data_IF_298476251304
#
_entry.id   IF_298476251304
#
_cell.length_a   1.000
_cell.length_b   1.000
_cell.length_c   1.000
_cell.angle_alpha   90.00
_cell.angle_beta   90.00
_cell.angle_gamma   90.00
#
_symmetry.space_group_name_H-M   'P 1'
#
loop_
_entity.id
_entity.type
_entity.pdbx_description
1 polymer ?
#
# COMPACT_ATOMS: atom_id res chain seq x y z
N UNK A 1 -8.04 -4.00 -14.53
CA UNK A 1 -7.83 -3.89 -13.20
C UNK A 1 -7.26 -2.74 -12.67
N UNK A 2 -7.43 -1.71 -11.67
CA UNK A 2 -7.04 -0.36 -11.34
C UNK A 2 -5.56 -0.04 -11.17
N UNK A 3 -4.67 -0.61 -10.89
CA UNK A 3 -3.10 -0.94 -10.71
C UNK A 3 -3.15 -2.18 -11.55
N UNK A 4 -1.55 -1.91 -11.43
CA UNK A 4 -0.68 -3.09 -12.27
C UNK A 4 -0.14 -3.85 -11.76
N UNK A 5 -0.49 -5.04 -11.53
CA UNK A 5 0.06 -6.51 -10.78
C UNK A 5 1.57 -5.72 -10.63
N UNK A 6 1.98 -6.05 -9.31
CA UNK A 6 3.23 -6.63 -8.69
C UNK A 6 3.88 -7.67 -9.69
N UNK A 7 5.38 -7.67 -10.15
CA UNK A 7 5.93 -8.98 -10.51
C UNK A 7 6.26 -9.92 -9.56
N UNK A 8 5.86 -11.01 -9.79
CA UNK A 8 6.10 -12.28 -9.40
C UNK A 8 5.00 -12.69 -8.23
N UNK A 9 4.06 -11.73 -7.93
CA UNK A 9 2.94 -11.87 -7.29
C UNK A 9 2.10 -12.99 -7.38
N UNK A 10 1.88 -13.48 -5.96
CA UNK A 10 0.72 -14.87 -6.05
C UNK A 10 -0.86 -14.33 -6.96
N UNK A 11 -0.53 -15.57 -7.61
CA UNK A 11 -2.02 -15.30 -8.58
C UNK A 11 -3.53 -15.17 -7.62
N UNK A 12 -3.22 -15.79 -6.39
CA UNK A 12 -4.19 -15.90 -5.39
C UNK A 12 -4.68 -14.27 -4.69
N UNK A 13 -3.74 -13.48 -4.69
CA UNK A 13 -3.63 -11.89 -4.02
C UNK A 13 -4.33 -11.54 -5.27
N UNK A 14 -4.03 -11.22 -6.60
CA UNK A 14 -3.78 -11.04 -8.04
C UNK A 14 -5.70 -11.12 -8.16
N UNK A 15 -6.16 -12.45 -7.88
CA UNK A 15 -7.64 -12.56 -8.24
C UNK A 15 -8.34 -12.35 -6.79
N UNK A 16 -8.39 -11.58 -5.70
CA UNK A 16 -8.80 -11.47 -4.40
C UNK A 16 -8.87 -9.95 -4.99
N UNK A 17 -7.53 -9.27 -5.20
CA UNK A 17 -7.73 -7.67 -5.86
C UNK A 17 -8.51 -7.67 -7.06
N UNK A 18 -8.42 -7.91 -8.18
CA UNK A 18 -9.54 -8.37 -8.49
C UNK A 18 -11.17 -8.27 -8.42
N UNK A 19 -11.38 -9.44 -7.53
CA UNK A 19 -12.58 -9.57 -7.15
C UNK A 19 -13.43 -8.63 -6.21
N UNK A 20 -12.23 -7.97 -5.62
CA UNK A 20 -12.39 -6.29 -4.28
C UNK A 20 -12.92 -5.54 -5.39
N UNK A 21 -12.26 -5.38 -6.23
CA UNK A 21 -12.25 -4.25 -7.68
C UNK A 21 -13.41 -4.78 -8.73
N UNK A 22 -14.26 -5.51 -8.91
CA UNK A 22 -15.36 -5.70 -9.58
C UNK A 22 -16.34 -4.27 -9.27
N UNK A 23 -16.58 -3.85 -10.54
CA UNK A 23 -17.59 -2.75 -11.08
C UNK A 23 -18.99 -3.10 -10.65
N UNK A 24 -19.45 -4.08 -10.45
CA UNK A 24 -20.41 -4.57 -9.67
C UNK A 24 -20.31 -4.87 -8.38
N UNK A 25 -21.01 -3.69 -7.55
CA UNK A 25 -20.83 -4.15 -5.96
C UNK A 25 -21.43 -5.26 -5.46
N UNK A 26 -22.28 -5.71 -5.99
CA UNK A 26 -22.60 -7.31 -5.62
C UNK A 26 -21.68 -8.57 -5.88
N UNK A 27 -21.07 -8.35 -6.73
CA UNK A 27 -20.11 -9.36 -7.01
C UNK A 27 -18.86 -9.30 -6.04
N UNK A 28 -18.57 -8.32 -5.14
CA UNK A 28 -17.35 -8.45 -4.40
C UNK A 28 -17.98 -9.38 -3.21
N UNK A 29 -16.56 -9.94 -3.10
CA UNK A 29 -16.69 -10.53 -2.05
C UNK A 29 -16.62 -9.94 -0.77
N UNK A 30 -17.26 -11.04 0.20
CA UNK A 30 -17.70 -10.22 1.24
C UNK A 30 -16.25 -10.56 2.40
N UNK A 31 -15.93 -9.44 3.24
CA UNK A 31 -14.70 -9.16 4.00
C UNK A 31 -14.17 -10.67 4.69
N UNK A 32 -14.88 -11.49 5.27
CA UNK A 32 -14.93 -13.02 5.80
C UNK A 32 -14.36 -13.62 4.53
N UNK A 33 -14.96 -13.89 3.56
CA UNK A 33 -14.32 -14.47 2.07
C UNK A 33 -12.50 -14.38 1.83
N UNK A 34 -12.49 -12.50 1.98
CA UNK A 34 -11.33 -12.32 1.74
C UNK A 34 -10.32 -12.74 2.86
N UNK A 35 -10.65 -12.54 4.21
CA UNK A 35 -9.72 -12.75 4.95
C UNK A 35 -9.80 -14.49 5.28
N UNK A 36 -10.60 -15.27 4.98
CA UNK A 36 -10.44 -16.51 4.72
C UNK A 36 -9.31 -17.00 4.11
N UNK A 37 -9.31 -16.32 2.56
CA UNK A 37 -8.83 -16.68 1.70
C UNK A 37 -7.55 -16.30 1.40
N UNK A 38 -7.11 -15.00 2.45
CA UNK A 38 -5.87 -14.41 2.99
C UNK A 38 -5.22 -15.56 3.81
N UNK A 39 -6.08 -15.86 4.54
CA UNK A 39 -5.51 -16.65 5.42
C UNK A 39 -4.99 -17.41 5.14
N UNK A 40 -5.50 -18.78 4.62
CA UNK A 40 -5.23 -20.10 4.35
C UNK A 40 -4.39 -20.28 3.25
N UNK A 41 -4.00 -18.83 2.56
CA UNK A 41 -2.94 -18.56 1.50
C UNK A 41 -1.49 -18.35 2.63
N UNK A 42 -1.71 -17.29 3.45
CA UNK A 42 -0.52 -17.28 4.43
C UNK A 42 0.15 -18.24 5.08
N UNK A 43 -0.89 -19.80 5.43
CA UNK A 43 -0.38 -20.31 6.23
C UNK A 43 0.36 -21.71 4.88
N UNK A 44 0.22 -21.46 3.53
CA UNK A 44 1.05 -22.47 3.17
C UNK A 44 2.21 -22.24 2.20
N UNK A 45 2.47 -20.71 1.83
CA UNK A 45 3.94 -20.83 0.75
C UNK A 45 3.51 -19.12 1.02
N UNK A 46 3.21 -18.08 1.55
CA UNK A 46 3.03 -16.68 1.61
C UNK A 46 4.51 -15.63 2.35
N UNK A 47 5.96 -16.99 2.81
CA UNK A 47 6.70 -16.41 3.77
C UNK A 47 8.07 -16.48 3.02
N UNK A 48 7.68 -16.60 1.54
CA UNK A 48 8.72 -16.02 0.47
C UNK A 48 7.99 -15.77 -0.72
N UNK A 49 7.92 -14.03 -0.88
CA UNK A 49 7.55 -13.60 -2.24
C UNK A 49 9.08 -13.80 -3.05
N UNK A 50 8.59 -13.70 -3.99
CA UNK A 50 9.30 -14.24 -5.34
C UNK A 50 10.61 -12.79 -5.39
N UNK A 51 11.47 -13.17 -6.20
CA UNK A 51 12.55 -12.54 -5.94
C UNK A 51 12.22 -11.19 -6.91
N UNK A 52 11.63 -11.37 -7.62
CA UNK A 52 11.10 -10.61 -8.90
C UNK A 52 10.34 -8.97 -7.90
N UNK A 53 9.40 -9.55 -6.96
CA UNK A 53 8.66 -9.28 -5.77
C UNK A 53 9.50 -8.05 -4.95
N UNK A 54 10.03 -9.15 -4.47
CA UNK A 54 11.33 -8.20 -3.60
C UNK A 54 12.07 -7.22 -4.02
N UNK A 55 12.61 -7.37 -5.55
CA UNK A 55 13.36 -6.40 -6.22
C UNK A 55 12.58 -5.35 -6.32
N UNK A 56 11.20 -5.47 -6.49
CA UNK A 56 10.12 -4.34 -7.32
C UNK A 56 10.30 -3.33 -5.52
N UNK A 57 9.57 -3.86 -4.83
CA UNK A 57 9.42 -3.38 -3.27
C UNK A 57 10.74 -2.35 -2.92
N UNK A 58 11.72 -3.01 -3.25
CA UNK A 58 13.22 -2.44 -2.84
C UNK A 58 13.58 -1.09 -3.46
N UNK A 59 13.27 -1.40 -4.89
CA UNK A 59 13.67 -0.23 -5.66
C UNK A 59 12.12 0.76 -5.55
N UNK A 60 11.07 0.57 -5.55
CA UNK A 60 10.07 1.78 -4.63
C UNK A 60 10.57 2.58 -3.68
N UNK A 61 11.16 1.70 -2.36
CA UNK A 61 11.61 2.20 -1.55
C UNK A 61 12.82 3.10 -1.90
N UNK A 62 13.99 2.87 -2.63
CA UNK A 62 14.68 3.40 -2.78
C UNK A 62 14.54 4.79 -3.50
N UNK A 63 13.97 4.81 -4.08
CA UNK A 63 12.84 6.08 -5.27
C UNK A 63 12.40 6.73 -4.20
N UNK A 64 11.57 6.14 -3.50
CA UNK A 64 10.76 7.26 -2.79
C UNK A 64 11.90 7.82 -1.43
N UNK A 65 12.97 7.13 -1.30
CA UNK A 65 13.98 7.76 -0.36
C UNK A 65 15.04 8.87 -0.77
N UNK A 66 14.51 8.76 -2.09
CA UNK A 66 15.45 10.16 -2.87
C UNK A 66 14.25 11.36 -3.08
N UNK A 67 13.28 10.63 -3.34
CA UNK A 67 12.15 12.01 -3.26
C UNK A 67 11.99 12.48 -2.38
N UNK A 68 12.27 12.25 -1.16
CA UNK A 68 12.22 12.64 0.49
C UNK A 68 14.07 13.89 0.65
N UNK A 69 14.92 12.85 0.25
CA UNK A 69 16.11 13.67 0.28
C UNK A 69 16.17 14.64 -0.86
N UNK A 70 15.13 14.94 -1.99
CA UNK A 70 15.12 16.25 -2.66
C UNK A 70 13.90 17.08 -2.53
N UNK A 71 13.20 16.19 -1.61
CA UNK A 71 12.28 17.21 -0.61
C UNK A 71 12.52 18.06 0.34
N UNK A 72 13.72 17.99 0.73
CA UNK A 72 14.01 18.67 2.26
C UNK A 72 14.12 20.01 1.80
N UNK A 73 13.21 21.09 1.34
CA UNK A 73 12.93 22.61 1.58
C UNK A 73 11.28 22.81 1.72
N UNK A 74 11.10 22.44 2.59
CA UNK A 74 9.89 23.39 3.38
C UNK A 74 9.71 23.12 4.79
N UNK A 75 10.49 23.34 5.77
CA UNK A 75 10.06 23.91 7.12
C UNK A 75 9.25 25.21 7.59
N UNK A 76 7.82 25.03 7.71
CA UNK A 76 6.87 25.21 8.54
C UNK A 76 7.07 27.03 7.98
N UNK A 77 5.63 27.34 7.54
CA UNK A 77 4.89 28.36 8.22
C UNK A 77 3.84 28.31 8.05
N UNK A 78 3.40 28.67 9.05
CA UNK A 78 1.72 28.56 9.83
C UNK A 78 1.08 29.89 8.98
N UNK A 79 0.19 30.25 8.23
CA UNK A 79 -1.34 30.62 8.14
C UNK A 79 -1.97 30.14 6.89
N UNK A 80 -3.14 29.91 7.22
CA UNK A 80 -4.45 30.27 6.71
C UNK A 80 -4.37 30.24 4.98
N UNK A 81 -4.89 29.15 3.93
CA UNK A 81 -6.67 29.19 3.57
C UNK A 81 -6.12 27.79 2.61
N UNK A 82 -7.50 27.18 2.46
CA UNK A 82 -8.62 25.79 1.83
C UNK A 82 -7.88 25.60 0.57
N UNK A 83 -6.48 25.32 0.82
CA UNK A 83 -6.08 24.72 -1.08
C UNK A 83 -5.94 23.13 -1.26
N UNK A 84 -7.03 23.05 -2.24
CA UNK A 84 -6.59 21.39 -2.60
C UNK A 84 -5.54 21.18 -2.98
N UNK A 85 -5.06 19.96 -1.87
CA UNK A 85 -3.41 19.56 -2.50
C UNK A 85 -3.76 18.65 -3.70
N UNK A 86 -3.27 18.56 -4.66
CA UNK A 86 -3.97 17.52 -5.49
C UNK A 86 -3.07 15.97 -5.28
N UNK A 87 -4.23 15.09 -5.25
CA UNK A 87 -4.16 13.59 -4.45
C UNK A 87 -3.25 12.98 -5.65
N UNK A 88 -1.93 13.40 -5.74
CA UNK A 88 -0.80 12.20 -6.39
C UNK A 88 0.52 12.28 -5.70
N UNK A 89 0.81 13.03 -4.57
CA UNK A 89 1.54 11.95 -3.31
C UNK A 89 1.09 10.82 -2.92
N UNK A 90 1.44 9.90 -3.21
CA UNK A 90 0.94 8.56 -2.82
C UNK A 90 1.74 8.82 -0.90
N UNK A 91 1.25 9.00 -0.04
CA UNK A 91 1.90 9.29 1.54
C UNK A 91 1.83 8.31 2.31
N UNK A 92 2.54 7.25 1.44
CA UNK A 92 3.42 6.46 2.06
C UNK A 92 3.78 6.88 3.39
N UNK A 93 3.21 6.66 4.81
CA UNK A 93 3.96 6.75 5.69
C UNK A 93 5.27 6.01 6.49
N UNK A 94 6.46 7.14 6.33
CA UNK A 94 7.45 6.34 7.21
C UNK A 94 7.38 5.38 8.43
N UNK A 95 7.69 4.50 8.85
CA UNK A 95 7.59 3.62 9.67
C UNK A 95 7.76 4.45 11.50
N UNK A 96 8.24 5.55 11.47
CA UNK A 96 8.99 6.24 12.43
C UNK A 96 7.10 6.48 12.55
N UNK A 97 6.48 7.80 11.60
CA UNK A 97 5.03 7.87 11.82
C UNK A 97 3.92 7.20 12.03
N UNK A 98 4.01 5.86 11.55
CA UNK A 98 2.87 4.79 11.82
C UNK A 98 3.09 4.02 13.41
N UNK A 99 4.38 4.69 13.78
CA UNK A 99 4.69 4.12 15.45
C UNK A 99 4.06 5.13 15.97
N UNK A 100 3.92 6.29 15.82
CA UNK A 100 3.65 7.71 16.65
C UNK A 100 2.51 7.00 17.00
N UNK A 101 1.21 7.67 15.44
CA UNK A 101 -0.37 6.95 15.54
C UNK A 101 -0.45 5.87 16.27
N UNK A 102 -0.07 4.79 16.70
CA UNK A 102 0.06 3.66 17.81
C UNK A 102 0.17 3.94 19.21
N UNK A 103 0.86 5.34 19.52
CA UNK A 103 0.92 5.32 21.03
C UNK A 103 0.09 6.45 21.41
N UNK A 104 -1.11 7.00 20.73
CA UNK A 104 -1.76 7.73 21.08
C UNK A 104 -3.43 6.76 21.80
N UNK A 105 -3.52 5.94 21.39
CA UNK A 105 -4.76 5.12 21.88
C UNK A 105 -4.37 4.17 23.01
N UNK A 106 -4.93 5.05 24.03
CA UNK A 106 -5.03 4.49 25.87
C UNK A 106 -5.71 5.30 25.97
#
# INVERSE_FOLDING_TARGET
MREDPIPGMPNVLADIIRECWDLDPLKRPAMEDVSNRLHRSYSDSFKRFSKETKAFIEGQAAAHQQALAAGGEGAGDDDSDGGWEPASRSHYYPLSQLNEFNEHVD
#
